data_IF_518259973415
#
_entry.id   IF_518259973415
#
_cell.length_a   1.000
_cell.length_b   1.000
_cell.length_c   1.000
_cell.angle_alpha   90.00
_cell.angle_beta   90.00
_cell.angle_gamma   90.00
#
_symmetry.space_group_name_H-M   'P 1'
#
loop_
_entity.id
_entity.type
_entity.pdbx_description
1 polymer ?
#
# COMPACT_ATOMS: atom_id res chain seq x y z
N UNK A 1 1.94 -28.60 -8.86
CA UNK A 1 1.42 -27.61 -8.32
C UNK A 1 -0.28 -27.91 -9.01
N UNK A 2 -1.16 -27.45 -8.20
CA UNK A 2 -2.32 -26.99 -8.95
C UNK A 2 -2.46 -26.26 -10.19
N UNK A 3 -3.62 -26.38 -11.38
CA UNK A 3 -3.41 -25.27 -12.41
C UNK A 3 -3.53 -24.19 -11.98
N UNK A 4 -3.10 -23.18 -12.19
CA UNK A 4 -3.26 -21.56 -12.25
C UNK A 4 -3.55 -20.88 -13.14
N UNK A 5 -3.63 -19.63 -13.09
CA UNK A 5 -4.58 -18.71 -14.62
C UNK A 5 -3.65 -18.78 -15.52
N UNK A 6 -2.51 -18.95 -15.53
CA UNK A 6 -1.38 -18.97 -16.41
C UNK A 6 -1.37 -19.90 -17.04
N UNK A 7 -1.70 -21.24 -16.82
CA UNK A 7 -2.11 -22.53 -17.30
C UNK A 7 -2.99 -22.56 -18.88
N UNK A 8 -3.99 -21.66 -18.46
CA UNK A 8 -5.28 -21.37 -19.54
C UNK A 8 -4.85 -19.87 -20.64
N UNK A 9 -3.45 -19.41 -19.99
CA UNK A 9 -3.15 -18.31 -21.96
C UNK A 9 -2.31 -19.17 -22.89
N UNK A 10 -2.21 -18.99 -24.30
CA UNK A 10 -1.36 -19.24 -25.01
C UNK A 10 0.14 -19.46 -24.26
N UNK A 11 0.62 -19.93 -24.87
CA UNK A 11 2.52 -20.00 -24.67
C UNK A 11 3.55 -18.80 -25.14
N UNK A 12 2.57 -17.92 -25.90
CA UNK A 12 3.49 -16.91 -26.55
C UNK A 12 2.29 -15.68 -26.09
N UNK A 13 2.06 -15.72 -25.07
CA UNK A 13 1.22 -14.29 -24.34
C UNK A 13 2.36 -13.63 -23.51
N UNK A 14 2.42 -12.05 -23.43
CA UNK A 14 3.23 -10.91 -22.81
C UNK A 14 2.47 -10.76 -21.41
N UNK A 15 3.93 -11.03 -20.46
CA UNK A 15 3.25 -11.24 -19.20
C UNK A 15 3.65 -9.65 -18.60
N UNK A 16 2.98 -8.77 -18.33
CA UNK A 16 3.16 -7.40 -17.25
C UNK A 16 2.75 -7.19 -16.20
N UNK A 17 3.76 -7.52 -15.59
CA UNK A 17 4.19 -6.95 -13.90
C UNK A 17 3.69 -6.05 -13.51
N UNK A 18 2.81 -5.22 -13.27
CA UNK A 18 2.85 -3.81 -12.66
C UNK A 18 3.45 -3.67 -11.15
N UNK A 19 4.05 -2.72 -10.93
CA UNK A 19 4.21 -2.80 -9.13
C UNK A 19 5.34 -3.65 -8.91
N UNK A 20 6.22 -4.37 -9.85
CA UNK A 20 7.17 -5.60 -9.71
C UNK A 20 7.71 -5.58 -8.58
N UNK A 21 8.44 -4.37 -8.35
CA UNK A 21 8.89 -3.51 -6.59
C UNK A 21 8.21 -4.28 -5.40
N UNK A 22 6.83 -4.73 -5.22
CA UNK A 22 6.07 -5.06 -4.48
C UNK A 22 5.50 -6.76 -4.72
N UNK A 23 5.11 -6.66 -6.10
CA UNK A 23 4.65 -7.83 -6.69
C UNK A 23 5.46 -8.80 -6.47
N UNK A 24 6.70 -8.91 -6.98
CA UNK A 24 7.94 -10.03 -7.14
C UNK A 24 8.29 -10.19 -5.65
N UNK A 25 8.36 -9.00 -4.72
CA UNK A 25 8.70 -9.93 -3.64
C UNK A 25 7.30 -10.58 -2.75
N UNK A 26 6.36 -10.30 -2.94
CA UNK A 26 4.90 -10.87 -2.41
C UNK A 26 4.43 -12.16 -2.89
N UNK A 27 5.03 -12.45 -4.54
CA UNK A 27 4.94 -13.47 -5.14
C UNK A 27 5.69 -14.86 -4.28
N UNK A 28 7.52 -14.54 -3.86
CA UNK A 28 8.51 -15.15 -3.52
C UNK A 28 8.39 -15.46 -2.17
N UNK A 29 7.11 -14.68 -1.41
CA UNK A 29 7.02 -15.19 -0.07
C UNK A 29 5.79 -16.04 0.21
N UNK A 30 4.58 -15.87 -1.28
CA UNK A 30 3.57 -16.62 -0.74
C UNK A 30 3.61 -18.29 -0.56
N UNK A 31 4.41 -19.08 -1.03
CA UNK A 31 4.36 -20.41 -0.70
C UNK A 31 4.94 -20.76 0.32
N UNK A 32 6.15 -20.02 1.03
CA UNK A 32 6.24 -20.51 2.16
C UNK A 32 5.53 -19.52 3.81
N UNK A 33 4.91 -18.64 3.03
CA UNK A 33 3.72 -18.31 4.05
C UNK A 33 2.92 -19.05 4.37
N UNK A 34 1.78 -19.88 2.85
CA UNK A 34 1.11 -20.82 3.14
C UNK A 34 1.17 -22.24 3.59
N UNK A 35 2.53 -22.48 3.36
CA UNK A 35 3.07 -23.67 4.23
C UNK A 35 3.04 -23.19 5.23
N UNK A 36 3.81 -22.53 5.96
CA UNK A 36 3.68 -22.21 7.53
C UNK A 36 2.53 -22.14 7.83
N UNK A 37 1.46 -20.93 7.68
CA UNK A 37 0.02 -21.48 8.15
C UNK A 37 -0.43 -23.12 8.25
N UNK A 38 -0.45 -23.96 7.21
CA UNK A 38 -0.77 -24.95 6.96
C UNK A 38 -0.36 -26.16 8.00
N UNK A 39 1.34 -26.01 7.97
CA UNK A 39 1.48 -26.77 8.79
C UNK A 39 1.16 -26.66 10.67
N UNK A 40 1.38 -25.44 11.12
CA UNK A 40 -0.04 -25.03 12.16
C UNK A 40 -1.07 -26.19 12.05
N UNK A 41 -1.94 -25.57 10.87
CA UNK A 41 -3.28 -26.08 10.82
C UNK A 41 -3.14 -28.20 10.99
N UNK A 42 -2.51 -28.54 10.07
CA UNK A 42 -2.36 -29.90 10.00
C UNK A 42 -1.86 -30.28 11.60
N UNK A 43 -0.76 -29.62 12.19
CA UNK A 43 -0.02 -30.12 13.72
C UNK A 43 -1.09 -30.63 14.52
N UNK A 44 -2.16 -29.60 14.66
CA UNK A 44 -3.00 -29.57 16.10
C UNK A 44 -4.32 -29.80 14.85
N UNK A 45 -4.40 -30.42 13.85
CA UNK A 45 -5.42 -31.88 13.67
C UNK A 45 -6.60 -30.98 12.96
N UNK A 46 -6.44 -29.15 12.40
CA UNK A 46 -7.36 -28.66 11.75
C UNK A 46 -7.79 -28.87 10.57
N UNK A 47 -6.60 -29.24 9.98
CA UNK A 47 -7.06 -30.19 8.59
C UNK A 47 -5.96 -31.11 8.51
N UNK A 48 -6.19 -31.83 7.33
CA UNK A 48 -5.73 -33.05 6.74
C UNK A 48 -4.27 -32.97 5.84
N UNK A 49 -3.34 -33.32 6.12
CA UNK A 49 -2.11 -33.50 5.00
C UNK A 49 -2.00 -33.10 3.58
N UNK A 50 -2.89 -33.56 3.11
CA UNK A 50 -3.62 -33.23 2.27
C UNK A 50 -3.64 -31.62 1.51
N UNK A 51 -3.50 -31.18 2.49
CA UNK A 51 -4.17 -29.36 2.16
C UNK A 51 -2.91 -28.78 1.69
N UNK A 52 -1.46 -29.65 2.10
CA UNK A 52 -0.57 -29.12 0.84
C UNK A 52 -0.10 -29.16 -0.27
N UNK A 53 -1.42 -30.01 -1.00
CA UNK A 53 -1.45 -30.38 -2.17
C UNK A 53 -1.49 -29.21 -3.08
N UNK A 54 -2.88 -28.46 -2.54
CA UNK A 54 -3.44 -27.16 -3.10
C UNK A 54 -2.64 -25.71 -2.48
N UNK A 55 -1.43 -25.30 -2.97
CA UNK A 55 -0.63 -24.71 -2.60
C UNK A 55 -0.16 -23.56 -4.10
N UNK A 56 0.22 -22.73 -3.39
CA UNK A 56 0.58 -21.17 -4.59
C UNK A 56 1.61 -21.65 -5.56
N UNK A 57 2.10 -21.23 -6.56
CA UNK A 57 3.28 -21.66 -7.05
C UNK A 57 4.68 -21.26 -6.19
N UNK A 58 5.78 -22.32 -6.57
CA UNK A 58 6.78 -21.85 -5.93
C UNK A 58 7.43 -20.60 -6.78
N UNK A 59 8.44 -19.29 -6.64
CA UNK A 59 9.19 -18.95 -7.17
C UNK A 59 9.76 -18.88 -8.45
N UNK A 60 10.94 -20.62 -8.14
CA UNK A 60 10.69 -20.74 -9.49
C UNK A 60 9.94 -21.73 -10.72
N UNK A 61 8.57 -21.59 -10.16
CA UNK A 61 8.03 -22.15 -10.81
C UNK A 61 6.61 -20.85 -11.76
N UNK A 62 7.23 -19.98 -11.05
CA UNK A 62 6.58 -18.65 -11.58
C UNK A 62 7.79 -17.73 -12.46
N UNK A 63 8.71 -18.18 -12.53
CA UNK A 63 9.93 -17.75 -13.50
C UNK A 63 9.72 -18.13 -14.75
N UNK A 64 9.40 -19.69 -15.31
CA UNK A 64 9.32 -19.79 -15.93
C UNK A 64 8.18 -19.28 -17.06
N UNK A 65 6.52 -18.71 -16.58
CA UNK A 65 6.06 -17.45 -17.18
C UNK A 65 6.65 -16.21 -17.50
N UNK A 66 8.46 -15.99 -16.78
CA UNK A 66 8.71 -14.67 -17.41
C UNK A 66 9.35 -14.42 -18.82
N UNK A 67 9.07 -15.66 -19.53
CA UNK A 67 9.45 -15.94 -21.31
C UNK A 67 9.67 -14.67 -21.83
N UNK A 68 8.39 -13.56 -21.95
CA UNK A 68 8.31 -12.39 -22.26
C UNK A 68 7.67 -11.63 -21.65
N UNK A 69 8.35 -10.99 -20.62
CA UNK A 69 7.44 -9.76 -19.64
C UNK A 69 7.99 -8.74 -19.74
N UNK A 70 7.49 -8.41 -19.28
CA UNK A 70 7.59 -6.23 -18.95
C UNK A 70 7.27 -6.33 -17.49
N UNK A 71 8.36 -6.04 -16.45
CA UNK A 71 8.24 -5.31 -15.53
C UNK A 71 8.22 -3.79 -15.63
N UNK A 72 6.91 -3.24 -15.02
CA UNK A 72 7.28 -1.85 -14.70
C UNK A 72 6.80 -1.50 -13.06
N UNK A 73 7.81 -0.34 -12.89
CA UNK A 73 7.67 0.37 -11.44
C UNK A 73 8.64 1.36 -11.80
N UNK A 74 8.53 2.37 -10.89
CA UNK A 74 9.00 3.90 -10.46
C UNK A 74 10.05 3.37 -9.80
N UNK A 75 10.06 2.67 -8.88
CA UNK A 75 11.24 1.85 -8.40
C UNK A 75 11.65 0.47 -8.23
N UNK A 76 12.28 -0.08 -9.36
CA UNK A 76 12.58 -1.25 -9.62
C UNK A 76 13.79 -2.07 -8.63
N UNK A 77 13.38 -3.24 -8.10
CA UNK A 77 14.45 -3.80 -7.37
C UNK A 77 15.17 -4.86 -8.29
N UNK A 78 16.40 -5.21 -7.29
CA UNK A 78 17.66 -5.92 -7.78
C UNK A 78 17.34 -7.35 -8.93
N UNK A 79 16.38 -8.13 -8.57
CA UNK A 79 15.68 -8.88 -9.40
C UNK A 79 15.53 -8.06 -10.88
N UNK A 80 14.50 -7.47 -10.92
CA UNK A 80 14.31 -7.07 -11.84
C UNK A 80 15.08 -6.66 -13.01
N UNK A 81 16.29 -5.89 -12.84
CA UNK A 81 17.19 -5.09 -12.85
C UNK A 81 18.00 -6.25 -13.80
N UNK A 82 18.37 -7.07 -12.82
CA UNK A 82 19.16 -8.44 -13.50
C UNK A 82 18.99 -9.11 -14.21
N UNK A 83 17.20 -9.37 -14.19
CA UNK A 83 16.59 -10.31 -15.38
C UNK A 83 16.94 -9.83 -16.84
N UNK A 84 16.05 -8.20 -16.49
CA UNK A 84 15.91 -7.73 -17.75
C UNK A 84 17.37 -7.54 -18.43
N UNK A 85 16.81 -7.76 -20.04
CA UNK A 85 17.55 -7.82 -20.86
C UNK A 85 18.04 -6.17 -21.34
N UNK A 86 16.69 -5.23 -20.97
CA UNK A 86 16.56 -3.20 -21.35
C UNK A 86 16.03 -2.81 -20.12
N UNK A 87 16.46 -1.70 -19.85
CA UNK A 87 15.74 -0.62 -19.07
C UNK A 87 15.24 0.15 -19.22
N UNK A 88 14.26 1.08 -20.47
CA UNK A 88 13.99 1.72 -20.42
C UNK A 88 13.02 2.33 -19.37
N UNK A 89 13.32 3.85 -19.22
CA UNK A 89 13.21 5.12 -18.43
C UNK A 89 12.01 6.06 -19.21
N UNK A 90 10.75 5.54 -18.48
CA UNK A 90 9.71 7.22 -19.20
C UNK A 90 9.38 8.19 -18.08
N UNK A 91 10.31 9.27 -18.32
CA UNK A 91 10.44 10.64 -17.63
C UNK A 91 9.65 11.49 -17.91
N UNK A 92 8.19 11.54 -17.64
CA UNK A 92 7.20 12.61 -17.75
C UNK A 92 6.59 13.39 -16.54
N UNK A 93 7.14 14.64 -16.37
CA UNK A 93 6.61 15.63 -15.06
C UNK A 93 6.06 16.36 -15.99
N UNK A 94 4.61 16.49 -15.69
CA UNK A 94 3.92 17.62 -15.58
C UNK A 94 4.74 19.19 -15.46
N UNK A 95 4.95 19.82 -16.19
CA UNK A 95 5.49 21.35 -15.94
C UNK A 95 4.76 21.77 -14.65
N UNK A 96 5.65 22.56 -13.83
CA UNK A 96 5.01 22.86 -12.45
C UNK A 96 4.33 22.43 -11.17
N UNK A 97 4.78 20.77 -11.29
CA UNK A 97 4.49 19.87 -10.37
C UNK A 97 5.84 19.31 -9.51
N UNK A 98 6.31 19.99 -8.56
CA UNK A 98 7.46 19.55 -8.32
C UNK A 98 7.19 18.79 -6.90
N UNK A 99 8.25 17.88 -6.70
CA UNK A 99 8.42 17.03 -5.27
C UNK A 99 7.59 17.41 -4.29
N UNK A 100 7.13 16.99 -3.37
CA UNK A 100 6.92 17.39 -1.87
C UNK A 100 8.27 17.95 -1.08
N UNK A 101 7.90 19.11 0.04
CA UNK A 101 8.89 19.62 0.60
C UNK A 101 8.90 18.74 1.95
N UNK A 102 9.97 18.21 1.98
CA UNK A 102 10.03 17.49 3.31
C UNK A 102 10.68 17.80 4.55
N UNK A 103 9.55 17.98 5.52
CA UNK A 103 10.51 18.26 7.21
C UNK A 103 10.50 17.37 7.88
N UNK A 104 11.84 17.31 8.81
CA UNK A 104 11.76 16.42 9.49
C UNK A 104 11.58 17.16 10.61
N UNK A 105 10.71 16.93 12.16
CA UNK A 105 10.69 17.42 13.17
C UNK A 105 10.93 16.17 14.50
N UNK A 106 11.28 16.99 15.87
CA UNK A 106 11.61 16.09 16.69
C UNK A 106 10.51 15.08 17.44
N UNK A 107 10.21 14.39 17.89
CA UNK A 107 9.21 13.66 18.28
C UNK A 107 8.53 14.76 19.92
N UNK A 108 9.41 15.29 20.31
CA UNK A 108 9.07 16.66 21.39
C UNK A 108 8.07 17.28 20.46
N UNK A 109 6.74 17.57 21.61
CA UNK A 109 5.71 17.96 20.94
C UNK A 109 5.15 18.05 19.67
N UNK A 110 5.35 17.04 19.02
CA UNK A 110 5.38 16.46 17.46
C UNK A 110 3.10 16.75 17.39
N UNK A 111 2.72 16.40 18.41
CA UNK A 111 1.19 16.45 18.18
C UNK A 111 0.62 17.72 18.57
N UNK A 112 0.99 18.86 18.98
CA UNK A 112 0.83 20.54 19.07
C UNK A 112 1.42 20.53 17.60
N UNK A 113 2.48 20.71 17.24
CA UNK A 113 3.16 20.63 15.45
C UNK A 113 1.82 20.24 14.82
N UNK A 114 1.27 19.05 14.62
CA UNK A 114 0.70 18.46 13.90
C UNK A 114 -0.91 19.29 13.78
N UNK A 115 -1.22 19.73 15.21
CA UNK A 115 -2.62 20.81 15.31
C UNK A 115 -2.27 21.47 14.67
N UNK A 116 -1.08 22.28 14.53
CA UNK A 116 -1.27 23.71 14.10
C UNK A 116 -1.15 23.49 12.60
N UNK A 117 -0.08 22.54 11.80
CA UNK A 117 -0.24 22.31 10.54
C UNK A 117 -1.29 21.66 9.78
N UNK A 118 -2.61 21.35 10.56
CA UNK A 118 -3.50 21.18 10.28
C UNK A 118 -4.74 21.86 10.07
N UNK A 119 -4.39 22.81 11.04
CA UNK A 119 -5.74 23.96 10.94
C UNK A 119 -5.00 24.81 10.00
N UNK A 120 -3.82 24.89 9.65
CA UNK A 120 -3.10 26.03 8.56
C UNK A 120 -3.35 25.39 7.02
N UNK A 121 -3.47 24.21 7.01
CA UNK A 121 -3.94 23.37 5.98
C UNK A 121 -5.28 23.78 5.93
N UNK A 122 -6.14 23.13 6.62
CA UNK A 122 -7.53 23.46 6.55
C UNK A 122 -8.28 25.01 6.57
N UNK A 123 -7.62 26.10 6.57
CA UNK A 123 -7.66 27.53 6.40
C UNK A 123 -7.10 27.79 5.29
N UNK A 124 -6.46 27.46 4.21
CA UNK A 124 -6.45 26.82 3.04
C UNK A 124 -7.64 26.37 1.98
N UNK A 125 -8.06 25.95 2.54
CA UNK A 125 -9.37 24.92 2.23
C UNK A 125 -8.51 23.26 1.27
N UNK A 126 -7.69 22.99 2.41
CA UNK A 126 -6.84 21.93 1.64
C UNK A 126 -7.30 20.58 3.19
N UNK A 127 -6.51 19.39 2.73
CA UNK A 127 -6.96 18.12 3.25
C UNK A 127 -5.78 17.94 3.91
N UNK A 128 -5.72 17.47 4.88
CA UNK A 128 -4.48 16.41 5.77
C UNK A 128 -4.66 14.64 6.13
N UNK A 129 -3.33 13.99 5.11
CA UNK A 129 -3.33 12.69 5.58
C UNK A 129 -2.18 12.89 6.81
N UNK A 130 -2.57 11.60 7.77
CA UNK A 130 -1.67 11.18 8.59
C UNK A 130 -1.37 9.73 8.70
N UNK A 131 -0.39 9.11 8.59
CA UNK A 131 -0.16 7.81 8.55
C UNK A 131 0.53 7.37 9.86
N UNK A 132 0.01 6.27 10.35
CA UNK A 132 0.56 5.92 11.83
C UNK A 132 0.92 4.68 11.42
N UNK A 133 1.65 3.93 12.62
CA UNK A 133 2.39 1.85 12.53
C UNK A 133 1.39 1.19 12.91
N UNK A 134 0.33 1.88 13.85
CA UNK A 134 -0.73 0.69 14.81
C UNK A 134 -2.49 0.95 13.96
N UNK A 135 -3.11 0.09 14.56
CA UNK A 135 -4.66 0.23 13.73
C UNK A 135 -5.13 1.25 15.51
N UNK A 136 -4.23 1.05 16.67
CA UNK A 136 -4.16 1.63 18.35
C UNK A 136 -3.98 3.28 18.08
N UNK A 137 -3.28 3.55 17.59
CA UNK A 137 -2.18 4.79 17.03
C UNK A 137 -3.28 5.72 16.41
N UNK A 138 -3.98 4.73 15.53
CA UNK A 138 -4.85 5.45 14.78
C UNK A 138 -5.96 6.21 14.86
N UNK A 139 -6.61 5.41 15.79
CA UNK A 139 -8.15 5.33 17.00
C UNK A 139 -7.86 6.53 17.51
N UNK A 140 -6.68 6.27 18.80
CA UNK A 140 -6.14 7.15 19.85
C UNK A 140 -5.60 8.59 19.23
N UNK A 141 -5.58 9.06 18.05
CA UNK A 141 -4.76 10.15 17.33
C UNK A 141 -6.09 10.58 16.76
N UNK A 142 -6.65 9.87 16.39
CA UNK A 142 -8.05 10.31 15.77
C UNK A 142 -8.99 11.28 16.55
N UNK A 143 -9.59 10.28 18.10
CA UNK A 143 -9.51 11.10 19.17
C UNK A 143 -9.24 12.02 19.26
N UNK A 144 -7.93 12.14 19.52
CA UNK A 144 -7.29 13.14 19.57
C UNK A 144 -6.99 14.57 18.96
N UNK A 145 -7.70 14.28 17.92
CA UNK A 145 -7.91 15.59 16.60
C UNK A 145 -9.07 15.92 16.66
N UNK A 146 -9.97 15.00 16.90
CA UNK A 146 -11.46 15.35 17.23
C UNK A 146 -11.63 16.47 18.34
N UNK A 147 -11.13 15.81 19.74
CA UNK A 147 -11.04 16.75 20.57
C UNK A 147 -10.73 18.49 20.27
N UNK A 148 -9.41 18.21 19.48
CA UNK A 148 -9.31 19.70 18.98
C UNK A 148 -9.92 20.44 18.35
N UNK A 149 -11.14 20.03 17.98
CA UNK A 149 -12.07 20.37 17.18
C UNK A 149 -12.29 20.72 15.81
N UNK A 150 -11.46 19.46 15.16
CA UNK A 150 -10.97 19.43 13.65
C UNK A 150 -11.59 18.19 13.21
N UNK A 151 -12.69 18.30 12.21
CA UNK A 151 -13.00 17.12 11.52
C UNK A 151 -12.43 15.95 10.85
N UNK A 152 -12.12 14.48 11.76
CA UNK A 152 -11.00 13.50 11.48
C UNK A 152 -11.88 12.66 11.29
N UNK A 153 -11.32 11.60 10.39
CA UNK A 153 -12.01 9.80 10.35
C UNK A 153 -10.87 9.12 10.23
N UNK A 154 -10.89 8.25 10.42
CA UNK A 154 -9.70 6.85 10.52
C UNK A 154 -10.06 5.81 9.66
N UNK A 155 -8.77 5.31 9.14
CA UNK A 155 -8.79 4.23 8.29
C UNK A 155 -8.09 3.28 8.59
N UNK A 156 -8.60 1.81 8.92
CA UNK A 156 -7.66 0.73 8.94
C UNK A 156 -8.24 -0.36 8.16
N UNK A 157 -7.59 -1.74 8.10
CA UNK A 157 -7.56 -2.63 6.85
C UNK A 157 -9.09 -3.14 6.94
N UNK A 158 -9.73 -3.13 8.67
CA UNK A 158 -10.95 -3.88 8.82
C UNK A 158 -12.05 -3.17 7.77
N UNK A 159 -11.83 -2.23 7.40
CA UNK A 159 -13.16 -1.04 6.74
C UNK A 159 -13.34 -1.43 5.27
N UNK A 160 -14.09 -2.16 5.13
CA UNK A 160 -14.72 -2.51 3.65
C UNK A 160 -14.21 -2.16 2.29
N UNK A 161 -14.40 -2.27 1.22
CA UNK A 161 -13.23 -1.22 0.36
C UNK A 161 -15.08 -0.28 -0.46
N UNK A 162 -16.29 -0.37 0.04
CA UNK A 162 -17.19 0.36 0.05
C UNK A 162 -17.10 1.58 1.07
N UNK A 163 -17.14 1.25 1.94
CA UNK A 163 -16.45 2.19 2.94
C UNK A 163 -15.59 3.08 3.23
N UNK A 164 -14.54 2.32 2.73
CA UNK A 164 -13.38 3.25 2.03
C UNK A 164 -13.23 4.38 1.20
N UNK A 165 -14.14 3.63 0.43
CA UNK A 165 -14.58 4.90 -0.59
C UNK A 165 -15.37 5.77 -0.62
N UNK A 166 -16.34 5.47 0.15
CA UNK A 166 -17.18 6.84 0.84
C UNK A 166 -16.30 7.66 1.70
N UNK A 167 -15.03 7.27 2.48
CA UNK A 167 -14.89 8.12 3.92
C UNK A 167 -13.27 8.64 2.70
N UNK A 168 -12.93 8.41 1.51
CA UNK A 168 -12.03 9.33 0.83
C UNK A 168 -12.89 9.98 -0.07
N UNK A 169 -14.38 9.81 -0.64
CA UNK A 169 -15.17 10.76 -0.97
C UNK A 169 -15.37 11.87 -0.08
N UNK A 170 -15.82 11.41 1.01
CA UNK A 170 -16.23 12.67 2.25
C UNK A 170 -14.56 13.52 2.43
N UNK A 171 -13.68 13.22 2.19
CA UNK A 171 -12.72 13.58 2.47
C UNK A 171 -12.52 14.80 1.30
N UNK A 172 -12.38 14.96 0.40
CA UNK A 172 -12.22 15.12 -0.92
C UNK A 172 -13.58 16.59 -0.85
N UNK A 173 -14.50 16.06 -0.33
CA UNK A 173 -15.74 17.09 -0.54
C UNK A 173 -15.46 17.93 0.83
N UNK A 174 -14.49 17.64 1.46
CA UNK A 174 -14.10 18.59 2.80
C UNK A 174 -15.16 18.71 3.95
N UNK A 175 -15.92 16.89 3.98
CA UNK A 175 -16.62 16.90 5.46
C UNK A 175 -15.67 16.09 6.30
N UNK A 176 -14.32 15.67 6.09
CA UNK A 176 -13.68 16.02 6.76
C UNK A 176 -12.10 16.64 6.50
N UNK A 177 -11.29 17.21 7.10
CA UNK A 177 -10.47 18.09 7.48
C UNK A 177 -9.12 17.00 6.98
N UNK A 178 -9.20 16.11 7.71
CA UNK A 178 -7.90 15.40 8.71
C UNK A 178 -8.40 13.59 8.21
N UNK A 179 -7.44 12.77 7.80
CA UNK A 179 -8.07 11.15 7.26
C UNK A 179 -6.32 11.05 7.95
N UNK A 180 -6.86 9.95 9.18
CA UNK A 180 -5.75 9.19 10.05
C UNK A 180 -5.86 7.85 9.49
N UNK A 181 -4.63 6.97 9.28
CA UNK A 181 -5.00 5.64 9.06
C UNK A 181 -3.52 4.90 9.16
N UNK A 182 -3.30 3.51 8.77
CA UNK A 182 -2.23 2.50 8.98
C UNK A 182 -1.90 2.63 7.69
N UNK A 183 -0.41 2.72 7.08
CA UNK A 183 -0.07 2.51 5.51
C UNK A 183 -0.79 3.39 4.66
N UNK A 184 -1.71 4.61 4.81
CA UNK A 184 -1.83 5.20 3.75
C UNK A 184 -1.56 5.72 2.83
N UNK A 185 0.13 5.64 2.51
CA UNK A 185 1.06 6.22 2.10
C UNK A 185 0.66 4.65 0.73
N UNK A 186 0.10 4.01 0.16
CA UNK A 186 0.64 3.16 -0.59
C UNK A 186 -0.33 3.82 -2.09
N UNK A 187 0.35 2.81 -2.88
CA UNK A 187 0.15 3.57 -4.22
C UNK A 187 -1.17 3.65 -5.11
N UNK A 188 -1.57 4.36 -5.83
CA UNK A 188 -2.67 4.08 -6.33
C UNK A 188 -3.87 5.04 -5.53
N UNK A 189 -3.78 6.48 -4.72
CA UNK A 189 -4.31 7.53 -3.99
C UNK A 189 -3.99 8.38 -5.04
N UNK A 190 -4.70 9.00 -5.33
CA UNK A 190 -5.00 10.44 -6.41
C UNK A 190 -6.06 11.38 -5.76
N UNK A 191 -5.09 12.07 -4.43
CA UNK A 191 -5.81 13.07 -3.57
C UNK A 191 -5.44 14.81 -3.82
N UNK A 192 -5.99 15.18 -5.00
CA UNK A 192 -5.30 16.99 -4.86
C UNK A 192 -5.71 17.62 -3.90
N UNK A 193 -6.79 17.28 -3.48
CA UNK A 193 -6.69 18.48 -2.15
C UNK A 193 -6.07 17.85 -0.56
N UNK A 194 -5.30 17.05 -1.08
CA UNK A 194 -4.48 17.04 -0.12
C UNK A 194 -2.89 17.78 -0.50
N UNK A 195 -2.64 18.47 0.71
CA UNK A 195 -1.48 19.25 0.92
C UNK A 195 -0.81 19.30 1.73
N UNK A 196 -1.09 18.08 2.89
CA UNK A 196 0.18 17.76 3.82
C UNK A 196 -0.34 16.78 4.12
N UNK A 197 0.90 15.38 3.87
CA UNK A 197 1.15 14.48 4.80
C UNK A 197 1.80 14.30 5.97
N UNK A 198 0.96 13.62 7.01
CA UNK A 198 2.02 13.76 8.05
C UNK A 198 2.44 11.82 8.28
N UNK A 199 3.40 11.81 8.69
CA UNK A 199 4.23 10.29 9.15
C UNK A 199 4.65 10.19 10.83
N UNK A 200 3.81 10.06 11.53
CA UNK A 200 3.82 9.88 12.76
C UNK A 200 4.46 8.61 13.16
N UNK A 201 5.61 8.19 14.13
CA UNK A 201 6.11 7.31 14.89
C UNK A 201 6.32 7.19 16.06
#
# INVERSE_FOLDING_TARGET
APSCLFDFFPDDFLLMVDESHIALPQLRGMYAGDRSRKKSLIDFGFRLPSAYDNRPLQFEEIEKYFKDAVFVSATPGDYELSQSSSVVQQVIRPTGLLDPEVEIHPRKNQLNHLIERIREVKSNNYRTLVTVMTKKSAEDLAEYIEDQGIKVCYLHCDIKTPQRTELLQKLRLGVFDCLVGVNLLREGLDLPEVALMAIMD
#
